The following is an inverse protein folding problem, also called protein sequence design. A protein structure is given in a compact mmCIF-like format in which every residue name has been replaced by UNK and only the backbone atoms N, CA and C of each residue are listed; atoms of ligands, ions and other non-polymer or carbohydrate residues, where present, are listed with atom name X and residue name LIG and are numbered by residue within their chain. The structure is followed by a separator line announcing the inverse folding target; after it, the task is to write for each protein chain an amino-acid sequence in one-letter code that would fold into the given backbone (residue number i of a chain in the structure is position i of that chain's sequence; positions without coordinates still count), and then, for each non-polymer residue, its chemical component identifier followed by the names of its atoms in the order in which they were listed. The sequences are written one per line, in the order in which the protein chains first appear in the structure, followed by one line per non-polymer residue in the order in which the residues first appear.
data_IF_465464127043
#
_entry.id   IF_465464127043
#
_cell.length_a   1.000
_cell.length_b   1.000
_cell.length_c   1.000
_cell.angle_alpha   90.00
_cell.angle_beta   90.00
_cell.angle_gamma   90.00
#
_symmetry.space_group_name_H-M   'P 1'
#
loop_
_entity.id
_entity.type
_entity.pdbx_description
1 polymer ?
#
# COMPACT_ATOMS: atom_id res chain seq x y z
N UNK A 1 -0.04 -7.98 -2.81
CA UNK A 1 0.64 -6.77 -1.93
C UNK A 1 2.05 -6.92 -2.96
N UNK A 2 3.01 -7.82 -3.21
CA UNK A 2 3.98 -7.74 -3.32
C UNK A 2 4.60 -7.37 -5.20
N UNK A 3 3.93 -8.26 -5.27
CA UNK A 3 4.06 -8.22 -7.05
C UNK A 3 3.58 -6.22 -7.49
N UNK A 4 2.52 -5.95 -6.95
CA UNK A 4 2.10 -4.39 -6.78
C UNK A 4 3.37 -3.62 -6.72
N UNK A 5 3.73 -3.50 -5.35
CA UNK A 5 5.63 -3.30 -4.86
C UNK A 5 6.09 -3.17 -5.77
N UNK A 6 6.64 -4.43 -6.08
CA UNK A 6 7.57 -4.66 -7.26
C UNK A 6 7.26 -3.70 -8.69
N UNK A 7 6.22 -4.15 -9.32
CA UNK A 7 5.98 -2.92 -10.32
C UNK A 7 5.88 -1.39 -10.28
N UNK A 8 4.90 -1.29 -9.06
CA UNK A 8 4.73 0.46 -9.37
C UNK A 8 5.95 1.33 -8.45
N UNK A 9 6.40 0.43 -7.52
CA UNK A 9 7.62 1.14 -6.27
C UNK A 9 9.37 0.77 -6.38
N UNK A 10 9.48 -0.76 -6.51
CA UNK A 10 11.11 -1.39 -7.06
C UNK A 10 11.59 -0.86 -8.23
N UNK A 11 10.98 -1.05 -8.99
CA UNK A 11 11.04 -1.39 -10.78
C UNK A 11 11.46 -0.48 -11.43
N UNK A 12 10.53 0.43 -11.32
CA UNK A 12 10.83 2.08 -11.99
C UNK A 12 12.10 2.62 -11.51
N UNK A 13 12.60 2.31 -10.27
CA UNK A 13 13.47 3.37 -9.28
C UNK A 13 14.93 2.75 -9.32
N UNK A 14 15.72 3.54 -9.21
CA UNK A 14 17.41 3.04 -8.58
C UNK A 14 17.59 3.84 -7.11
N UNK A 15 17.65 2.87 -6.23
CA UNK A 15 17.77 3.14 -4.94
C UNK A 15 19.92 3.88 -5.34
N UNK A 16 20.48 4.56 -4.47
CA UNK A 16 21.88 4.98 -4.06
C UNK A 16 22.21 4.22 -2.80
N UNK A 17 21.05 3.96 -2.03
CA UNK A 17 21.44 3.30 -0.69
C UNK A 17 20.65 2.55 -0.24
N UNK A 18 20.61 1.31 0.94
CA UNK A 18 19.65 0.53 1.38
C UNK A 18 18.62 1.85 2.57
N UNK A 19 18.94 2.46 2.53
CA UNK A 19 18.27 3.72 3.65
C UNK A 19 17.35 4.18 2.95
N UNK A 20 17.87 4.41 1.39
CA UNK A 20 17.30 5.27 0.67
C UNK A 20 15.78 4.24 0.29
N UNK A 21 16.08 2.90 -0.18
CA UNK A 21 15.01 1.82 -0.28
C UNK A 21 14.17 1.65 0.98
N UNK A 22 14.34 1.46 2.16
CA UNK A 22 13.80 1.77 3.22
C UNK A 22 12.82 2.96 3.78
N UNK A 23 13.05 4.09 3.60
CA UNK A 23 12.35 5.08 3.64
C UNK A 23 11.39 5.33 2.55
N UNK A 24 11.29 5.10 0.97
CA UNK A 24 10.77 4.79 0.31
C UNK A 24 9.75 4.05 0.27
N UNK A 25 10.28 2.72 0.87
CA UNK A 25 8.90 1.51 1.18
C UNK A 25 8.27 1.91 2.49
N UNK A 26 8.94 2.63 3.49
CA UNK A 26 7.87 2.70 4.17
C UNK A 26 6.85 3.81 3.95
N UNK A 27 7.17 4.78 3.44
CA UNK A 27 6.58 5.30 2.32
C UNK A 27 4.97 5.10 1.23
N UNK A 28 5.73 3.92 0.41
CA UNK A 28 4.60 3.14 -0.44
C UNK A 28 3.98 2.31 0.85
N UNK A 29 4.55 1.92 1.54
CA UNK A 29 3.61 0.93 2.62
C UNK A 29 2.39 1.50 3.29
N UNK A 30 2.53 2.93 3.86
CA UNK A 30 1.20 3.75 4.15
C UNK A 30 0.30 4.13 2.77
N UNK A 31 1.00 4.77 1.79
CA UNK A 31 -0.10 4.66 0.98
C UNK A 31 -0.60 3.42 0.45
N UNK A 32 0.25 2.81 0.28
CA UNK A 32 -0.81 1.16 0.10
C UNK A 32 -1.89 0.76 0.63
N UNK A 33 -1.83 0.86 1.74
CA UNK A 33 -2.61 0.67 3.59
C UNK A 33 -3.08 1.23 3.59
N UNK A 34 -3.06 2.93 3.34
CA UNK A 34 -4.69 4.27 4.16
C UNK A 34 -4.89 5.09 2.90
N UNK A 35 -3.79 5.22 2.15
CA UNK A 35 -4.42 6.01 1.51
C UNK A 35 -4.87 5.34 -0.40
N UNK A 36 -4.44 4.49 -0.71
CA UNK A 36 -5.17 3.71 -2.09
C UNK A 36 -6.19 3.63 -2.08
N UNK A 37 -6.82 4.34 -3.17
CA UNK A 37 -8.00 4.19 -3.57
C UNK A 37 -8.42 3.16 -4.28
N UNK A 38 -9.27 2.37 -4.02
CA UNK A 38 -9.46 0.60 -4.62
C UNK A 38 -10.95 0.84 -5.17
N UNK A 39 -11.57 0.96 -5.95
CA UNK A 39 -12.90 0.83 -6.91
C UNK A 39 -13.75 -0.29 -6.26
N UNK A 40 -12.68 -1.72 -6.27
CA UNK A 40 -13.34 -2.95 -5.64
C UNK A 40 -13.93 -2.90 -4.35
N UNK A 41 -13.29 -1.65 -3.93
CA UNK A 41 -13.48 -1.63 -2.48
C UNK A 41 -14.11 -0.46 -2.20
N UNK A 42 -15.46 -0.08 -2.99
CA UNK A 42 -16.21 1.19 -2.49
C UNK A 42 -15.64 2.47 -2.31
N UNK A 43 -14.25 2.39 -3.70
CA UNK A 43 -12.66 3.33 -3.11
C UNK A 43 -12.56 3.31 -1.85
N UNK A 44 -12.57 2.49 -0.70
CA UNK A 44 -11.96 2.47 0.81
C UNK A 44 -10.81 1.98 0.56
N UNK A 45 -9.61 2.73 1.38
CA UNK A 45 -8.36 2.32 1.36
C UNK A 45 -8.40 0.46 2.21
N UNK A 46 -7.10 0.16 2.17
CA UNK A 46 -6.97 -1.76 2.63
C UNK A 46 -7.32 -1.72 3.95
N UNK A 47 -7.12 -0.67 4.65
CA UNK A 47 -7.08 -0.32 6.23
C UNK A 47 -8.68 -0.48 6.58
N UNK A 48 -9.26 0.76 6.04
CA UNK A 48 -10.45 1.19 5.77
C UNK A 48 -11.52 0.22 5.74
N UNK A 49 -11.66 -0.85 4.83
CA UNK A 49 -11.72 -1.77 4.11
C UNK A 49 -12.03 -2.98 5.50
N UNK A 50 -10.87 -3.42 5.95
CA UNK A 50 -10.51 -4.39 6.63
C UNK A 50 -11.57 -3.93 7.94
N UNK A 51 -11.43 -3.05 8.36
CA UNK A 51 -12.53 -2.40 9.44
C UNK A 51 -13.86 -2.25 9.22
N UNK A 52 -14.05 -1.92 7.93
CA UNK A 52 -15.67 -2.28 7.90
C UNK A 52 -15.70 -3.77 8.01
N UNK A 53 -15.46 -4.25 7.21
CA UNK A 53 -15.56 -5.73 7.25
C UNK A 53 -15.54 -6.37 8.68
N UNK A 54 -14.85 -6.19 9.70
CA UNK A 54 -14.89 -6.93 11.15
C UNK A 54 -16.00 -6.30 11.60
N UNK A 55 -16.61 -5.06 10.97
CA UNK A 55 -17.58 -4.32 12.22
C UNK A 55 -19.05 -4.96 11.62
N UNK A 56 -18.99 -5.75 10.15
CA UNK A 56 -20.40 -5.94 9.71
C UNK A 56 -20.13 -7.58 10.07
N UNK A 57 -19.63 -8.29 10.69
CA UNK A 57 -19.20 -9.46 11.37
C UNK A 57 -19.87 -9.62 12.62
N UNK A 58 -19.73 -8.48 13.32
CA UNK A 58 -20.55 -8.31 14.44
C UNK A 58 -21.92 -8.23 15.09
#
# INVERSE_FOLDING_TARGET
FFGTLKSEFFYPQRFKSVEELKAGLDEYIHYYNHDRIKLKLNGMSPVKYRAHAAGAAS
#
